data_IF_749529551552
#
_entry.id   IF_749529551552
#
_cell.length_a   1.000
_cell.length_b   1.000
_cell.length_c   1.000
_cell.angle_alpha   90.00
_cell.angle_beta   90.00
_cell.angle_gamma   90.00
#
_symmetry.space_group_name_H-M   'P 1'
#
loop_
_entity.id
_entity.type
_entity.pdbx_description
1 polymer ?
#
# COMPACT_ATOMS: atom_id res chain seq x y z
N UNK A 1 -43.75 3.47 -45.41
CA UNK A 1 -42.33 3.27 -45.24
C UNK A 1 -41.44 4.19 -44.20
N UNK A 2 -41.88 4.92 -43.19
CA UNK A 2 -41.65 4.88 -41.84
C UNK A 2 -40.54 4.86 -41.55
N UNK A 3 -40.27 6.14 -41.27
CA UNK A 3 -39.41 6.89 -40.44
C UNK A 3 -38.32 5.92 -39.57
N UNK A 4 -36.73 5.74 -39.51
CA UNK A 4 -36.41 4.48 -38.84
C UNK A 4 -34.60 5.33 -38.91
N UNK A 5 -34.17 6.53 -39.24
CA UNK A 5 -32.81 7.36 -38.88
C UNK A 5 -33.08 8.10 -38.07
N UNK A 6 -33.86 8.57 -36.89
CA UNK A 6 -33.70 9.51 -36.41
C UNK A 6 -34.73 9.13 -35.14
N UNK A 7 -34.69 8.44 -34.16
CA UNK A 7 -34.89 7.69 -32.88
C UNK A 7 -33.51 7.36 -32.14
N UNK A 8 -33.02 8.77 -31.36
CA UNK A 8 -32.75 8.72 -30.25
C UNK A 8 -30.95 7.66 -29.73
N UNK A 9 -30.11 8.57 -30.34
CA UNK A 9 -28.59 8.43 -29.64
C UNK A 9 -28.98 9.73 -28.98
N UNK A 10 -29.51 9.91 -27.97
CA UNK A 10 -29.79 11.13 -27.33
C UNK A 10 -29.17 10.59 -25.54
N UNK A 11 -28.61 9.19 -25.53
CA UNK A 11 -27.64 9.17 -24.07
C UNK A 11 -27.08 10.69 -23.76
N UNK A 12 -27.39 11.05 -22.17
CA UNK A 12 -27.11 12.46 -21.80
C UNK A 12 -25.89 12.29 -21.69
N UNK A 13 -25.32 13.74 -21.67
CA UNK A 13 -24.00 14.19 -21.25
C UNK A 13 -23.87 13.73 -19.77
N UNK A 14 -24.99 13.44 -18.71
CA UNK A 14 -25.01 13.17 -17.32
C UNK A 14 -24.47 11.17 -17.78
N UNK A 15 -24.78 10.61 -18.18
CA UNK A 15 -23.96 9.29 -18.19
C UNK A 15 -22.82 9.14 -18.33
N UNK A 16 -22.27 9.93 -19.42
CA UNK A 16 -21.26 10.03 -19.14
C UNK A 16 -20.02 11.01 -17.94
N UNK A 17 -21.09 11.78 -17.54
CA UNK A 17 -20.34 12.76 -16.38
C UNK A 17 -20.63 12.02 -14.61
N UNK A 18 -21.57 11.10 -14.74
CA UNK A 18 -21.41 9.96 -14.07
C UNK A 18 -20.30 8.48 -14.10
N UNK A 19 -20.63 8.33 -15.54
CA UNK A 19 -19.16 7.01 -15.54
C UNK A 19 -18.14 8.01 -15.05
N UNK A 20 -17.67 9.38 -15.81
CA UNK A 20 -16.15 10.10 -15.19
C UNK A 20 -16.22 10.17 -13.76
N UNK A 21 -16.89 10.29 -13.00
CA UNK A 21 -17.22 10.49 -11.39
C UNK A 21 -17.22 9.33 -11.22
N UNK A 22 -17.55 8.18 -11.10
CA UNK A 22 -17.58 6.35 -11.14
C UNK A 22 -16.02 6.46 -11.04
N UNK A 23 -15.25 6.47 -12.06
CA UNK A 23 -13.97 5.60 -12.53
C UNK A 23 -13.20 7.08 -11.71
N UNK A 24 -13.14 8.21 -11.28
CA UNK A 24 -12.75 9.27 -10.09
C UNK A 24 -12.75 8.89 -8.93
N UNK A 25 -13.95 7.89 -8.34
CA UNK A 25 -14.32 7.59 -7.23
C UNK A 25 -12.95 6.19 -7.27
N UNK A 26 -12.88 5.64 -8.24
CA UNK A 26 -12.74 4.08 -8.09
C UNK A 26 -11.21 4.04 -8.43
N UNK A 27 -10.68 5.12 -8.92
CA UNK A 27 -9.13 5.50 -9.33
C UNK A 27 -8.53 5.64 -7.26
N UNK A 28 -9.33 6.75 -7.10
CA UNK A 28 -8.77 7.27 -5.52
C UNK A 28 -8.50 5.76 -4.99
N UNK A 29 -9.27 4.73 -4.70
CA UNK A 29 -9.89 3.64 -3.57
C UNK A 29 -8.64 2.68 -4.05
N UNK A 30 -7.70 2.99 -4.93
CA UNK A 30 -6.59 2.15 -5.45
C UNK A 30 -5.50 2.37 -5.04
N UNK A 31 -5.50 3.62 -4.38
CA UNK A 31 -3.65 3.82 -3.97
C UNK A 31 -3.57 3.69 -2.10
N UNK A 32 -3.48 2.20 -1.96
CA UNK A 32 -3.78 2.31 -0.72
C UNK A 32 -1.97 1.43 -0.14
N UNK A 33 -0.74 1.64 -0.70
CA UNK A 33 -0.25 1.70 -0.51
C UNK A 33 0.39 2.53 1.06
N UNK A 34 0.15 2.37 2.12
CA UNK A 34 0.99 3.24 3.52
C UNK A 34 2.60 3.55 2.94
N UNK A 35 2.82 4.82 3.09
CA UNK A 35 3.69 4.71 3.10
C UNK A 35 5.22 4.70 4.01
N UNK A 36 6.07 4.33 3.73
CA UNK A 36 7.03 3.89 4.85
C UNK A 36 7.72 5.54 4.84
N UNK A 37 7.85 5.93 6.27
CA UNK A 37 9.09 7.44 6.17
C UNK A 37 9.31 6.58 7.71
N UNK A 38 11.13 7.15 6.92
CA UNK A 38 12.09 7.50 8.47
C UNK A 38 11.68 8.03 9.30
N UNK A 39 11.95 7.79 10.43
CA UNK A 39 11.64 8.21 12.04
C UNK A 39 10.34 8.33 12.46
N UNK A 40 9.46 7.38 11.56
CA UNK A 40 8.30 6.87 11.93
C UNK A 40 7.97 6.91 13.38
N UNK A 41 8.85 6.55 14.33
CA UNK A 41 8.46 6.14 15.99
C UNK A 41 9.12 7.85 16.75
N UNK A 42 9.29 8.60 16.17
CA UNK A 42 10.13 9.93 16.64
C UNK A 42 9.07 10.53 17.79
N UNK A 43 7.75 11.19 17.84
CA UNK A 43 6.98 10.79 18.03
C UNK A 43 6.31 10.30 19.68
N UNK A 44 6.59 8.70 18.77
CA UNK A 44 6.22 7.62 19.75
C UNK A 44 7.05 7.17 20.43
N UNK A 45 7.67 6.68 20.36
CA UNK A 45 9.36 6.11 20.91
C UNK A 45 10.18 6.25 19.82
N UNK A 46 11.13 7.20 20.57
CA UNK A 46 12.14 7.70 19.73
C UNK A 46 13.14 6.87 19.84
N UNK A 47 13.38 6.03 20.68
CA UNK A 47 14.15 4.92 21.47
C UNK A 47 14.35 3.89 20.78
N UNK A 48 13.02 3.44 19.89
CA UNK A 48 13.02 2.18 19.45
C UNK A 48 13.89 1.44 18.48
N UNK A 49 14.48 2.55 17.51
CA UNK A 49 15.88 2.01 16.58
C UNK A 49 16.75 1.72 17.32
N UNK A 50 17.13 2.29 18.49
CA UNK A 50 18.07 2.52 19.00
C UNK A 50 18.09 0.85 20.21
N UNK A 51 17.10 0.76 20.12
CA UNK A 51 16.69 -0.48 20.88
C UNK A 51 16.96 -1.43 20.72
N UNK A 52 16.34 -1.87 19.39
CA UNK A 52 16.46 -3.13 18.44
C UNK A 52 17.42 -3.20 18.47
N UNK A 53 18.21 -2.24 17.64
CA UNK A 53 19.87 -2.23 17.05
C UNK A 53 20.35 -2.96 18.44
N UNK A 54 20.76 -2.53 19.30
CA UNK A 54 21.32 -2.64 20.87
C UNK A 54 21.23 -4.18 21.41
N UNK A 55 19.74 -4.69 21.15
CA UNK A 55 19.73 -6.02 21.37
C UNK A 55 19.43 -7.20 19.94
N UNK A 56 19.53 -6.63 19.15
CA UNK A 56 20.20 -7.52 17.81
C UNK A 56 21.52 -7.44 17.94
N UNK A 57 22.77 -6.44 18.33
CA UNK A 57 23.66 -6.21 18.12
C UNK A 57 24.41 -7.53 19.41
N UNK A 58 23.46 -7.05 20.45
CA UNK A 58 24.22 -7.88 21.70
C UNK A 58 23.84 -9.72 21.35
N UNK A 59 22.84 -9.82 20.69
CA UNK A 59 22.38 -11.39 20.20
C UNK A 59 23.21 -12.44 19.76
N UNK A 60 23.50 -11.08 18.09
CA UNK A 60 24.55 -11.41 17.10
C UNK A 60 26.12 -11.90 17.98
N UNK A 61 26.42 -11.01 18.98
CA UNK A 61 27.78 -11.39 19.78
C UNK A 61 27.58 -12.46 20.14
N UNK A 62 26.61 -12.67 20.87
CA UNK A 62 26.32 -14.19 21.37
C UNK A 62 25.99 -15.02 20.25
N UNK A 63 25.68 -15.39 19.52
CA UNK A 63 25.14 -16.59 18.63
C UNK A 63 25.58 -15.45 17.12
N UNK A 64 26.16 -15.66 16.05
CA UNK A 64 26.47 -14.95 15.29
C UNK A 64 24.91 -15.30 13.79
N UNK A 65 24.39 -17.03 13.79
CA UNK A 65 23.86 -17.36 13.51
C UNK A 65 22.30 -16.86 13.76
N UNK A 66 21.99 -15.80 14.15
CA UNK A 66 21.34 -14.78 14.73
C UNK A 66 20.63 -13.55 13.56
N UNK A 67 21.89 -13.19 13.19
CA UNK A 67 21.54 -12.25 12.05
C UNK A 67 21.28 -12.89 10.79
N UNK A 68 21.36 -14.00 10.22
CA UNK A 68 21.02 -14.65 9.32
C UNK A 68 19.39 -15.23 9.36
N UNK A 69 19.34 -15.54 10.44
CA UNK A 69 18.12 -15.87 11.21
C UNK A 69 16.87 -14.87 11.01
N UNK A 70 16.97 -13.76 11.66
CA UNK A 70 16.03 -12.23 11.72
C UNK A 70 16.16 -12.48 10.33
N UNK A 71 16.97 -12.32 9.05
CA UNK A 71 16.65 -11.33 7.89
C UNK A 71 15.99 -12.78 7.17
N UNK A 72 15.89 -14.28 7.68
CA UNK A 72 15.34 -15.10 7.01
C UNK A 72 14.06 -15.02 7.31
N UNK A 73 13.73 -14.72 8.54
CA UNK A 73 12.20 -14.29 9.16
C UNK A 73 11.77 -13.15 8.53
N UNK A 74 12.12 -12.52 8.49
CA UNK A 74 11.35 -11.35 7.51
C UNK A 74 11.89 -11.75 6.16
N UNK A 75 12.22 -12.19 5.29
CA UNK A 75 11.92 -12.24 4.39
C UNK A 75 10.67 -13.72 3.87
N UNK A 76 11.09 -14.50 4.91
CA UNK A 76 9.60 -15.08 5.03
C UNK A 76 7.74 -14.63 4.92
N UNK A 77 8.39 -13.84 6.31
CA UNK A 77 6.77 -13.60 6.46
C UNK A 77 6.47 -12.33 5.08
N UNK A 78 7.19 -11.51 4.15
CA UNK A 78 7.14 -10.67 3.56
C UNK A 78 6.91 -11.69 2.13
N UNK A 79 7.48 -13.04 1.54
CA UNK A 79 7.54 -13.42 0.37
C UNK A 79 6.44 -14.92 0.34
N UNK A 80 6.21 -15.19 1.62
CA UNK A 80 4.96 -16.36 2.14
C UNK A 80 3.99 -15.87 2.31
N UNK A 81 2.68 -15.49 1.34
CA UNK A 81 1.82 -15.08 1.51
C UNK A 81 0.78 -16.15 0.95
#
# INVERSE_FOLDING_TARGET
MATLQHFSHEHPPLHRIVALIFCMFIGIASAHGSSLSVGYYNCSCPSAEAVVQRTVAKAVARNPGMAAGLIRMHFHDCFVR
#
